data_IF_377493031549
#
_entry.id   IF_377493031549
#
_cell.length_a   1.000
_cell.length_b   1.000
_cell.length_c   1.000
_cell.angle_alpha   90.00
_cell.angle_beta   90.00
_cell.angle_gamma   90.00
#
_symmetry.space_group_name_H-M   'P 1'
#
loop_
_entity.id
_entity.type
_entity.pdbx_description
1 polymer ?
#
# COMPACT_ATOMS: atom_id res chain seq x y z
N UNK A 1 -11.65 7.22 -2.36
CA UNK A 1 -11.99 5.57 -2.83
C UNK A 1 -10.75 4.58 -2.16
N UNK A 2 -11.11 3.75 -1.86
CA UNK A 2 -9.83 2.85 -1.29
C UNK A 2 -9.73 1.79 -2.01
N UNK A 3 -8.45 1.32 -2.88
CA UNK A 3 -8.30 -0.10 -3.59
C UNK A 3 -7.15 -0.88 -3.12
N UNK A 4 -7.40 -1.77 -2.72
CA UNK A 4 -6.18 -2.90 -1.99
C UNK A 4 -5.72 -3.85 -3.07
N UNK A 5 -4.68 -3.94 -3.61
CA UNK A 5 -4.03 -5.08 -4.29
C UNK A 5 -3.14 -6.03 -3.90
N UNK A 6 -3.57 -7.19 -3.15
CA UNK A 6 -3.16 -7.56 -2.85
C UNK A 6 -2.45 -8.77 -3.39
N UNK A 7 -0.86 -9.61 -2.74
CA UNK A 7 0.01 -10.11 -3.35
C UNK A 7 -0.64 -11.51 -3.97
N UNK A 8 0.29 -12.56 -3.61
CA UNK A 8 0.07 -13.90 -4.20
C UNK A 8 0.02 -14.85 -3.16
N UNK A 9 -1.30 -14.60 -2.37
CA UNK A 9 -1.73 -15.58 -1.11
C UNK A 9 -3.08 -15.57 -1.00
N UNK A 10 -3.51 -16.65 -0.03
CA UNK A 10 -4.99 -16.92 0.25
C UNK A 10 -5.29 -15.57 0.73
N UNK A 11 -7.11 -15.17 0.22
CA UNK A 11 -7.94 -14.08 0.65
C UNK A 11 -7.82 -13.66 2.07
N UNK A 12 -7.96 -14.67 2.75
CA UNK A 12 -7.78 -14.71 4.18
C UNK A 12 -6.83 -13.86 5.25
N UNK A 13 -5.78 -14.19 4.46
CA UNK A 13 -4.21 -12.59 4.77
C UNK A 13 -4.89 -11.37 4.42
N UNK A 14 -5.46 -10.84 3.55
CA UNK A 14 -5.83 -9.67 3.19
C UNK A 14 -7.24 -9.52 4.04
N UNK A 15 -8.51 -10.67 4.48
CA UNK A 15 -9.18 -9.90 5.73
C UNK A 15 -8.17 -9.51 6.60
N UNK A 16 -7.48 -10.46 6.86
CA UNK A 16 -6.99 -10.52 8.79
C UNK A 16 -6.22 -8.82 8.56
N UNK A 17 -5.57 -8.13 7.63
CA UNK A 17 -4.72 -7.25 7.09
C UNK A 17 -5.97 -5.96 7.28
N UNK A 18 -6.96 -6.26 6.79
CA UNK A 18 -8.06 -5.25 6.84
C UNK A 18 -8.76 -5.12 8.28
N UNK A 19 -9.02 -6.32 9.05
CA UNK A 19 -9.11 -6.41 10.20
C UNK A 19 -8.24 -5.58 11.41
N UNK A 20 -6.75 -5.84 10.53
CA UNK A 20 -6.08 -4.84 11.17
C UNK A 20 -5.97 -3.54 11.28
N UNK A 21 -6.50 -2.69 10.16
CA UNK A 21 -5.92 -1.93 10.06
C UNK A 21 -7.06 -0.60 9.88
N UNK A 22 -8.07 -1.36 9.24
CA UNK A 22 -9.89 -0.03 9.07
C UNK A 22 -10.67 -1.07 9.74
N UNK A 23 -11.22 -0.42 10.38
CA UNK A 23 -12.89 -0.38 10.94
C UNK A 23 -14.10 -0.61 10.35
N UNK A 24 -14.71 -1.54 9.98
CA UNK A 24 -15.90 -2.15 9.37
C UNK A 24 -15.43 -2.33 7.90
N UNK A 25 -14.50 -2.24 7.30
CA UNK A 25 -13.99 -2.07 5.82
C UNK A 25 -15.00 -3.18 5.18
N UNK A 26 -16.03 -4.25 6.14
CA UNK A 26 -17.04 -4.88 5.22
C UNK A 26 -18.26 -4.12 4.36
N UNK A 27 -18.38 -3.11 5.27
CA UNK A 27 -19.30 -2.03 4.91
C UNK A 27 -19.01 -1.32 4.19
N UNK A 28 -17.84 -0.43 4.11
CA UNK A 28 -17.12 -0.09 3.44
C UNK A 28 -16.80 -0.97 1.92
N UNK A 29 -16.67 -1.93 1.98
CA UNK A 29 -17.04 -2.91 1.14
C UNK A 29 -18.21 -2.77 -0.08
N UNK A 30 -19.60 -2.85 0.76
CA UNK A 30 -20.85 -2.89 0.53
C UNK A 30 -21.23 -1.80 -0.37
N UNK A 31 -20.89 -0.49 -0.08
CA UNK A 31 -20.93 0.86 -0.16
C UNK A 31 -20.03 1.15 -1.09
N UNK A 32 -19.37 0.33 -1.76
CA UNK A 32 -18.23 0.52 -2.93
C UNK A 32 -17.44 1.63 -2.63
N UNK A 33 -17.07 2.10 -1.67
CA UNK A 33 -15.76 2.60 -0.80
C UNK A 33 -14.38 2.10 -0.55
N UNK A 34 -14.35 0.84 -0.84
CA UNK A 34 -13.63 -0.02 -0.57
C UNK A 34 -13.59 -0.87 -1.73
N UNK A 35 -12.39 -1.05 -2.42
CA UNK A 35 -12.54 -2.48 -3.38
C UNK A 35 -10.94 -3.01 -3.16
N UNK A 36 -11.44 -4.68 -3.76
CA UNK A 36 -10.23 -5.98 -3.47
C UNK A 36 -10.23 -5.62 -5.02
N UNK A 37 -9.04 -6.26 -5.44
CA UNK A 37 -8.52 -7.04 -6.79
C UNK A 37 -8.71 -8.07 -6.37
N UNK A 38 -9.12 -8.85 -7.06
CA UNK A 38 -9.30 -10.40 -7.15
C UNK A 38 -8.31 -11.24 -7.42
N UNK A 39 -7.48 -11.12 -6.88
CA UNK A 39 -5.91 -12.20 -7.36
C UNK A 39 -6.19 -13.33 -7.21
N UNK A 40 -7.35 -13.95 -6.82
CA UNK A 40 -7.98 -15.87 -7.47
C UNK A 40 -8.51 -15.69 -9.00
N UNK A 41 -8.64 -14.35 -9.23
CA UNK A 41 -8.91 -14.72 -11.05
C UNK A 41 -7.95 -13.39 -12.26
N UNK A 42 -7.53 -12.70 -11.13
CA UNK A 42 -6.37 -12.43 -11.93
C UNK A 42 -4.64 -12.49 -11.05
N UNK A 43 -3.74 -12.25 -11.89
CA UNK A 43 -2.45 -12.11 -12.02
C UNK A 43 -2.19 -10.55 -10.94
N UNK A 44 -1.98 -11.30 -9.89
CA UNK A 44 -1.40 -9.55 -9.05
C UNK A 44 -0.59 -8.18 -9.62
N UNK A 45 0.22 -8.98 -10.14
CA UNK A 45 1.40 -8.25 -10.85
C UNK A 45 0.41 -7.66 -12.04
N UNK A 46 -0.61 -7.95 -12.22
CA UNK A 46 -1.28 -7.29 -13.69
C UNK A 46 -1.26 -5.83 -14.19
N UNK A 47 -0.84 -4.72 -14.39
CA UNK A 47 -1.19 -3.32 -14.21
C UNK A 47 -2.55 -3.09 -15.10
N UNK A 48 -3.23 -4.14 -16.30
CA UNK A 48 -3.70 -3.91 -17.06
C UNK A 48 -5.20 -4.33 -16.45
N UNK A 49 -5.06 -5.77 -15.46
CA UNK A 49 -6.52 -5.86 -15.32
C UNK A 49 -6.64 -5.08 -13.97
N UNK A 50 -6.28 -5.12 -13.29
CA UNK A 50 -5.88 -3.53 -12.09
C UNK A 50 -6.82 -2.35 -12.90
N UNK A 51 -6.18 -2.09 -13.86
CA UNK A 51 -6.64 -0.81 -14.70
C UNK A 51 -7.99 -0.66 -15.00
N UNK A 52 -7.84 -2.29 -15.60
CA UNK A 52 -9.83 -2.40 -15.73
C UNK A 52 -10.84 -3.01 -14.41
N UNK A 53 -9.58 -3.00 -14.07
CA UNK A 53 -11.24 -3.44 -12.57
C UNK A 53 -11.10 -1.83 -12.14
N UNK A 54 -10.56 -0.81 -12.21
CA UNK A 54 -10.67 0.21 -11.84
C UNK A 54 -11.48 1.17 -12.28
N UNK A 55 -11.16 1.35 -13.85
CA UNK A 55 -12.45 1.40 -15.05
C UNK A 55 -13.88 0.85 -14.52
N UNK A 56 -13.92 -0.13 -13.92
CA UNK A 56 -14.90 -1.04 -14.48
C UNK A 56 -16.03 -0.89 -12.97
N UNK A 57 -15.36 0.09 -12.12
CA UNK A 57 -15.91 0.24 -10.89
C UNK A 57 -16.03 2.07 -10.69
N UNK A 58 -16.05 2.85 -11.82
CA UNK A 58 -15.86 3.73 -12.18
C UNK A 58 -15.87 4.78 -11.00
N UNK A 59 -14.50 4.60 -10.36
CA UNK A 59 -14.48 5.87 -8.99
C UNK A 59 -14.60 7.03 -9.43
N UNK A 60 -15.42 7.89 -8.68
CA UNK A 60 -16.23 9.07 -8.77
C UNK A 60 -15.39 10.19 -7.81
N UNK A 61 -13.76 9.24 -7.04
CA UNK A 61 -13.62 10.43 -6.12
C UNK A 61 -11.86 9.77 -6.54
N UNK A 62 -10.81 10.15 -6.15
CA UNK A 62 -9.32 10.33 -5.38
C UNK A 62 -9.15 8.74 -5.24
N UNK A 63 -8.30 7.73 -5.82
CA UNK A 63 -7.76 6.54 -5.61
C UNK A 63 -6.95 6.79 -4.19
N UNK A 64 -6.98 6.06 -3.37
CA UNK A 64 -6.45 5.71 -2.60
C UNK A 64 -6.02 4.20 -2.87
N UNK A 65 -4.44 3.99 -3.39
CA UNK A 65 -3.70 2.26 -2.99
C UNK A 65 -3.08 2.17 -2.16
N UNK A 66 -3.41 0.48 -1.79
CA UNK A 66 -2.79 -0.23 -1.22
C UNK A 66 -2.12 -1.42 -1.33
N UNK A 67 -1.07 -1.72 -1.71
CA UNK A 67 -0.12 -2.51 -2.38
C UNK A 67 0.40 -3.47 -1.83
N UNK A 68 0.62 -4.87 -2.14
CA UNK A 68 1.41 -5.95 -1.31
C UNK A 68 1.96 -6.86 -2.47
N UNK A 69 3.46 -7.01 -2.06
CA UNK A 69 4.25 -7.75 -2.75
C UNK A 69 4.21 -7.40 -4.45
N UNK A 70 3.89 -8.97 -4.69
CA UNK A 70 3.54 -8.23 -6.43
C UNK A 70 2.49 -7.93 -7.02
N UNK A 71 1.55 -7.52 -6.02
CA UNK A 71 0.43 -6.78 -6.02
C UNK A 71 0.93 -5.57 -6.20
N UNK A 72 2.16 -4.23 -5.73
CA UNK A 72 2.72 -3.26 -6.26
C UNK A 72 3.40 -3.14 -7.70
N UNK A 73 3.69 -4.14 -7.67
CA UNK A 73 3.95 -4.22 -9.77
C UNK A 73 2.67 -3.91 -10.38
N UNK A 74 1.59 -4.47 -10.49
CA UNK A 74 0.70 -4.05 -11.13
C UNK A 74 -0.09 -2.62 -10.45
N UNK A 75 -0.56 -2.98 -9.29
CA UNK A 75 -1.04 -1.23 -8.67
C UNK A 75 0.03 0.17 -8.93
N UNK A 76 1.33 -0.34 -9.05
CA UNK A 76 1.99 0.52 -9.62
C UNK A 76 1.67 1.51 -11.24
N UNK A 77 1.82 -0.24 -11.90
CA UNK A 77 1.26 0.13 -13.39
C UNK A 77 0.39 0.81 -13.77
N UNK A 78 -0.63 0.41 -13.17
CA UNK A 78 -2.12 0.75 -13.34
C UNK A 78 -2.10 2.47 -12.64
N UNK A 79 -1.79 2.92 -11.57
CA UNK A 79 -1.98 4.19 -10.60
C UNK A 79 -1.34 5.47 -12.30
N UNK A 80 -0.36 4.90 -12.87
CA UNK A 80 0.52 5.60 -13.88
C UNK A 80 -0.62 5.80 -14.61
N UNK A 81 -1.61 4.53 -15.37
CA UNK A 81 -2.12 4.39 -16.85
C UNK A 81 -3.31 5.15 -16.33
N UNK A 82 -3.82 5.45 -15.12
CA UNK A 82 -4.97 5.85 -14.63
C UNK A 82 -4.94 7.65 -14.21
N UNK A 83 -3.88 8.08 -14.29
CA UNK A 83 -3.82 9.61 -14.07
C UNK A 83 -3.04 9.89 -15.72
N UNK A 84 -2.81 8.75 -16.32
CA UNK A 84 -3.00 9.67 -18.01
C UNK A 84 -4.43 9.31 -18.40
N UNK A 85 -5.22 8.88 -18.13
CA UNK A 85 -6.44 8.82 -18.77
C UNK A 85 -7.82 9.39 -17.41
N UNK A 86 -6.96 10.62 -16.93
CA UNK A 86 -7.33 12.05 -16.43
C UNK A 86 -7.89 11.36 -15.23
N UNK A 87 -7.54 10.18 -14.69
CA UNK A 87 -8.18 10.39 -13.20
C UNK A 87 -7.27 10.70 -12.18
N UNK A 88 -7.91 10.37 -11.02
CA UNK A 88 -7.05 10.78 -9.91
C UNK A 88 -6.65 10.12 -8.39
N UNK A 89 -5.20 9.87 -8.71
CA UNK A 89 -4.64 9.13 -7.42
C UNK A 89 -4.07 10.08 -6.64
N UNK A 90 -4.76 9.47 -5.25
CA UNK A 90 -4.18 10.43 -3.82
C UNK A 90 -3.59 9.61 -3.24
N UNK A 91 -2.73 8.39 -3.36
CA UNK A 91 -1.78 8.07 -3.24
C UNK A 91 -1.48 6.87 -3.01
N UNK A 92 -0.15 6.15 -3.07
CA UNK A 92 0.14 5.05 -2.74
C UNK A 92 0.71 4.29 -1.75
N UNK A 93 0.19 3.39 -1.04
CA UNK A 93 1.26 2.65 -0.12
C UNK A 93 1.52 1.52 -0.35
N UNK A 94 2.62 1.28 -1.11
CA UNK A 94 3.44 -0.08 -1.18
C UNK A 94 3.95 -0.73 -0.67
N UNK A 95 3.48 -2.31 0.19
CA UNK A 95 4.16 -3.30 1.34
C UNK A 95 5.10 -3.50 0.45
N UNK A 96 6.12 -4.15 1.14
CA UNK A 96 7.18 -4.90 0.59
C UNK A 96 7.07 -5.42 -1.20
N UNK A 97 7.12 -4.64 -1.37
CA UNK A 97 7.19 -4.45 -3.50
C UNK A 97 8.37 -4.48 -3.40
N UNK A 98 9.39 -5.04 -2.80
CA UNK A 98 10.95 -5.43 -3.30
C UNK A 98 11.44 -5.63 -4.81
N UNK A 99 12.39 -4.83 -5.10
CA UNK A 99 12.51 -4.50 -6.59
C UNK A 99 11.93 -3.31 -7.55
N UNK A 100 10.53 -3.25 -6.56
CA UNK A 100 9.87 -2.44 -7.60
C UNK A 100 10.36 -1.02 -8.18
N UNK A 101 10.25 -0.36 -8.82
CA UNK A 101 10.51 1.00 -9.17
C UNK A 101 9.32 1.36 -8.65
N UNK A 102 9.35 2.66 -7.70
CA UNK A 102 8.12 3.27 -7.48
C UNK A 102 8.67 4.95 -7.97
N UNK A 103 7.75 5.82 -9.09
CA UNK A 103 7.60 6.28 -9.59
C UNK A 103 6.30 6.64 -9.39
N UNK A 104 6.12 8.05 -9.22
CA UNK A 104 4.51 8.84 -9.80
C UNK A 104 5.08 10.19 -9.50
N UNK A 105 4.06 11.16 -9.51
CA UNK A 105 3.60 12.16 -9.15
C UNK A 105 2.49 12.60 -8.39
N UNK A 106 2.41 11.68 -7.59
CA UNK A 106 1.31 11.27 -6.07
C UNK A 106 2.31 10.51 -4.85
N UNK A 107 1.81 10.86 -3.83
CA UNK A 107 2.68 10.63 -2.73
C UNK A 107 2.64 8.69 -3.03
N UNK A 108 3.85 8.86 -2.90
CA UNK A 108 4.24 6.98 -2.59
C UNK A 108 4.77 7.33 -1.13
N UNK A 109 4.00 6.18 -0.47
CA UNK A 109 4.89 5.07 1.24
C UNK A 109 5.20 3.98 0.90
N UNK A 110 6.18 3.80 1.55
CA UNK A 110 6.73 2.43 1.36
C UNK A 110 6.51 1.92 2.99
N UNK A 111 6.48 0.30 3.08
CA UNK A 111 6.76 -0.35 4.25
C UNK A 111 7.56 -1.97 3.97
N UNK A 112 8.56 -2.25 4.92
CA UNK A 112 9.39 -3.13 4.51
C UNK A 112 9.21 -4.13 5.61
N UNK A 113 9.33 -5.27 5.47
CA UNK A 113 9.35 -6.47 6.55
C UNK A 113 10.52 -6.43 7.05
N UNK A 114 11.74 -5.97 6.78
CA UNK A 114 12.81 -5.61 7.76
C UNK A 114 13.81 -4.59 7.07
N UNK A 115 14.64 -3.65 7.60
CA UNK A 115 15.82 -3.02 7.38
C UNK A 115 16.57 -3.27 6.22
N UNK A 116 16.65 -4.83 5.64
CA UNK A 116 17.59 -4.86 4.52
C UNK A 116 16.91 -4.44 3.16
N UNK A 117 15.30 -5.50 3.30
CA UNK A 117 14.45 -4.52 1.59
C UNK A 117 14.17 -3.49 1.85
N UNK A 118 14.17 -2.51 3.31
CA UNK A 118 13.96 -1.57 2.99
C UNK A 118 15.24 -0.96 2.33
N UNK A 119 16.20 -0.21 2.96
CA UNK A 119 16.86 -0.24 2.53
C UNK A 119 17.78 -0.58 1.20
N UNK A 120 17.49 -1.54 0.31
CA UNK A 120 18.30 -1.75 -0.96
C UNK A 120 16.43 -1.68 -1.60
N UNK A 121 15.26 -1.57 -1.29
CA UNK A 121 14.23 -0.65 -2.00
C UNK A 121 14.82 0.82 -2.42
N UNK A 122 15.13 1.41 -1.59
CA UNK A 122 15.06 2.93 -1.46
C UNK A 122 15.87 3.30 -2.75
N UNK A 123 17.30 2.73 -3.22
CA UNK A 123 17.17 3.20 -4.79
C UNK A 123 16.25 3.18 -5.73
N UNK A 124 15.20 2.62 -5.69
CA UNK A 124 14.41 2.64 -6.61
C UNK A 124 13.08 3.43 -5.96
N UNK A 125 13.16 4.01 -5.08
CA UNK A 125 12.41 5.50 -5.01
C UNK A 125 11.65 5.32 -3.01
N UNK A 126 12.63 5.51 -2.55
CA UNK A 126 12.35 5.65 -0.90
C UNK A 126 11.24 5.61 -0.05
N UNK A 127 9.74 6.81 -1.14
CA UNK A 127 8.86 7.27 -1.00
C UNK A 127 8.65 8.65 -0.29
N UNK A 128 7.49 8.92 0.10
CA UNK A 128 7.43 10.42 1.31
C UNK A 128 8.26 9.72 2.55
N UNK A 129 7.48 9.22 2.80
CA UNK A 129 7.56 8.58 3.99
C UNK A 129 7.96 7.09 4.50
N UNK A 130 8.46 6.56 5.21
CA UNK A 130 8.28 5.02 5.23
C UNK A 130 8.30 4.14 6.07
N UNK A 131 8.19 3.20 6.29
CA UNK A 131 8.36 2.07 7.53
C UNK A 131 9.48 1.10 7.44
N UNK A 132 9.86 0.68 8.06
CA UNK A 132 10.78 -0.98 8.00
C UNK A 132 10.15 -1.88 9.27
N UNK A 133 10.15 -3.05 9.58
CA UNK A 133 10.03 -4.03 10.99
C UNK A 133 11.52 -3.92 11.52
N UNK A 134 11.31 -3.88 13.07
CA UNK A 134 12.64 -4.14 13.72
C UNK A 134 11.58 -4.89 15.11
N UNK A 135 11.58 -5.73 15.25
CA UNK A 135 12.45 -6.75 14.68
C UNK A 135 12.02 -7.24 13.34
N UNK A 136 13.15 -7.70 12.65
CA UNK A 136 12.10 -8.32 10.95
C UNK A 136 11.31 -9.44 11.09
N UNK A 137 10.26 -9.38 10.17
CA UNK A 137 9.54 -10.41 10.22
C UNK A 137 8.99 -10.91 8.99
N UNK A 138 8.68 -12.23 8.50
CA UNK A 138 8.04 -12.46 7.88
C UNK A 138 7.31 -11.95 6.66
N UNK A 139 7.83 -12.25 5.73
CA UNK A 139 7.24 -11.69 4.47
C UNK A 139 5.31 -11.18 4.41
N UNK A 140 5.06 -12.37 4.44
CA UNK A 140 3.67 -12.29 4.95
C UNK A 140 2.97 -12.14 6.13
N UNK A 141 3.89 -11.88 7.62
CA UNK A 141 3.64 -11.37 8.60
C UNK A 141 2.93 -10.12 8.44
N UNK A 142 4.17 -9.73 7.73
CA UNK A 142 3.52 -8.16 7.60
C UNK A 142 2.34 -7.26 7.18
N UNK A 143 2.08 -8.04 6.42
CA UNK A 143 0.63 -8.38 5.35
C UNK A 143 -0.27 -9.02 6.67
N UNK A 144 -0.42 -10.35 7.11
CA UNK A 144 -1.68 -10.79 7.98
C UNK A 144 -1.72 -9.93 9.19
N UNK A 145 -0.55 -9.58 9.77
CA UNK A 145 -0.61 -8.64 11.01
C UNK A 145 0.32 -7.14 11.23
N UNK A 146 -0.01 -5.98 10.61
CA UNK A 146 0.42 -4.88 10.81
C UNK A 146 0.28 -4.46 12.11
N UNK A 147 -0.90 -4.60 12.89
CA UNK A 147 -1.14 -4.34 13.92
C UNK A 147 0.00 -4.64 15.33
N UNK A 148 0.68 -6.09 14.91
CA UNK A 148 1.18 -6.52 15.61
C UNK A 148 3.04 -6.15 15.13
N UNK A 149 3.44 -6.22 13.96
CA UNK A 149 4.76 -5.78 13.57
C UNK A 149 4.67 -4.31 13.65
N UNK A 150 5.86 -4.11 14.69
CA UNK A 150 6.59 -3.15 14.90
C UNK A 150 7.72 -2.81 14.72
N UNK A 151 8.77 -1.57 14.41
CA UNK A 151 9.16 -0.75 13.80
C UNK A 151 9.46 0.50 13.57
N UNK A 152 10.26 1.18 12.66
CA UNK A 152 10.35 2.54 13.13
C UNK A 152 9.78 3.26 11.58
N UNK A 153 9.05 4.10 12.07
CA UNK A 153 8.69 4.78 10.90
C UNK A 153 9.78 6.44 10.45
N UNK A 154 10.32 6.16 9.22
CA UNK A 154 11.52 7.38 8.70
C UNK A 154 10.01 8.20 8.13
N UNK A 155 10.68 9.21 8.50
CA UNK A 155 9.73 10.73 8.15
C UNK A 155 10.91 11.84 8.46
N UNK A 156 10.26 13.25 8.38
CA UNK A 156 10.45 14.31 8.20
C UNK A 156 10.16 15.53 8.94
N UNK A 157 11.02 15.95 9.55
CA UNK A 157 10.25 17.07 10.33
C UNK A 157 10.04 17.83 9.80
N UNK A 158 9.18 18.93 10.81
CA UNK A 158 9.09 20.77 10.14
C UNK A 158 10.12 21.28 9.63
N UNK A 159 11.19 21.23 10.48
CA UNK A 159 12.81 21.72 10.05
C UNK A 159 13.60 20.90 9.15
N UNK A 160 13.03 20.04 8.49
CA UNK A 160 13.52 19.43 7.77
C UNK A 160 14.50 17.81 7.82
N UNK A 161 14.38 17.73 9.23
CA UNK A 161 15.15 16.85 9.43
C UNK A 161 14.77 15.28 9.82
N UNK A 162 15.34 13.89 8.96
CA UNK A 162 15.38 12.58 8.74
C UNK A 162 14.90 11.90 9.99
N UNK A 163 14.33 11.73 10.73
CA UNK A 163 14.15 11.11 12.01
C UNK A 163 13.44 9.79 12.17
N UNK A 164 13.57 8.75 12.92
CA UNK A 164 13.05 7.49 12.71
C UNK A 164 11.84 7.37 14.43
N UNK A 165 10.79 7.43 14.07
CA UNK A 165 9.80 7.23 15.64
C UNK A 165 9.64 5.90 15.19
N UNK A 166 9.73 5.07 16.79
CA UNK A 166 8.63 3.72 16.94
C UNK A 166 7.80 3.53 16.84
N UNK A 167 7.28 2.77 16.16
CA UNK A 167 5.50 2.46 16.17
C UNK A 167 5.10 1.03 15.61
N UNK A 168 3.76 1.21 15.36
CA UNK A 168 3.34 -0.02 14.23
C UNK A 168 3.01 0.03 12.77
N UNK A 169 3.26 -0.93 11.93
CA UNK A 169 2.80 -1.08 10.47
C UNK A 169 1.26 -0.33 10.10
N UNK A 170 0.48 -1.35 11.29
CA UNK A 170 -1.16 -0.07 11.46
C UNK A 170 -1.15 0.88 11.81
N UNK A 171 -0.11 1.36 12.60
CA UNK A 171 -0.08 2.82 12.96
C UNK A 171 0.29 3.69 12.27
N UNK A 172 1.09 3.26 11.20
CA UNK A 172 1.90 4.11 10.44
C UNK A 172 0.83 4.39 9.28
N UNK A 173 0.29 3.35 8.58
CA UNK A 173 -0.89 3.42 7.90
C UNK A 173 -1.86 3.77 8.25
N UNK A 174 -2.51 3.84 9.34
CA UNK A 174 -3.72 4.48 9.77
C UNK A 174 -3.43 6.24 10.22
N UNK A 175 -2.07 6.69 10.08
CA UNK A 175 -1.89 8.61 10.36
C UNK A 175 -1.25 8.77 8.26
N UNK A 176 -0.77 7.72 7.98
CA UNK A 176 -1.11 8.13 6.20
C UNK A 176 -2.10 8.33 6.07
N UNK A 177 -3.47 7.65 5.59
CA UNK A 177 -4.63 7.50 6.01
C UNK A 177 -5.20 9.24 6.09
N UNK A 178 -4.99 9.52 7.65
CA UNK A 178 -5.36 10.25 8.21
C UNK A 178 -5.00 11.76 7.45
N UNK A 179 -3.81 11.58 7.48
CA UNK A 179 -3.32 13.10 6.67
C UNK A 179 -3.70 13.64 5.25
N UNK A 180 -4.33 12.03 4.25
CA UNK A 180 -4.61 12.36 3.26
C UNK A 180 -6.05 13.00 3.55
N UNK A 181 -7.03 12.92 4.12
CA UNK A 181 -8.23 12.88 4.03
C UNK A 181 -8.52 14.69 4.96
#
# INVERSE_FOLDING_TARGET
MLLICPGIHPPELTESFLDGVLENWKNQQQLGELLIFPTQDYSAYSSLDILNFIDKNNPKSAIMIIAFSAGVVGAIGAALAWQQLRGEIQGLIAIDGWGVPLIGNFPIYRISHDYFTHWSSALLGGGIESFYADPAVEHLELWRSPQTTKGWWIHQTSTGLKTATPTTARTFIQNVFNSLN
#
